data_IF_936235252420
#
_entry.id   IF_936235252420
#
_cell.length_a   1.000
_cell.length_b   1.000
_cell.length_c   1.000
_cell.angle_alpha   90.00
_cell.angle_beta   90.00
_cell.angle_gamma   90.00
#
_symmetry.space_group_name_H-M   'P 1'
#
loop_
_entity.id
_entity.type
_entity.pdbx_description
1 polymer ?
#
# COMPACT_ATOMS: atom_id res chain seq x y z
N UNK A 1 -3.06 3.67 12.92
CA UNK A 1 -3.98 3.80 11.68
C UNK A 1 -5.23 2.75 12.22
N UNK A 2 -6.05 3.11 11.26
CA UNK A 2 -7.67 2.42 11.06
C UNK A 2 -7.90 2.52 9.68
N UNK A 3 -8.43 1.28 9.46
CA UNK A 3 -8.64 1.00 7.56
C UNK A 3 -9.74 -0.40 7.67
N UNK A 4 -10.80 0.01 6.82
CA UNK A 4 -11.50 -1.03 6.43
C UNK A 4 -11.31 -1.40 4.85
N UNK A 5 -11.23 -2.92 4.75
CA UNK A 5 -10.72 -3.42 3.21
C UNK A 5 -12.56 -3.93 2.59
N UNK A 6 -12.88 -2.88 1.71
CA UNK A 6 -14.32 -3.81 1.15
C UNK A 6 -13.79 -4.43 -0.14
N UNK A 7 -13.79 -5.88 -0.37
CA UNK A 7 -13.31 -6.40 -1.55
C UNK A 7 -14.59 -7.66 -0.97
N UNK A 8 -14.39 -7.86 -2.31
CA UNK A 8 -15.10 -9.74 -2.87
C UNK A 8 -14.56 -10.80 -1.79
N UNK A 9 -16.06 -10.98 -1.00
CA UNK A 9 -16.10 -12.40 -0.09
C UNK A 9 -15.14 -13.51 -0.78
N UNK A 10 -15.36 -13.89 -1.92
CA UNK A 10 -14.90 -15.12 -2.72
C UNK A 10 -13.24 -15.12 -2.95
N UNK A 11 -12.52 -13.92 -2.51
CA UNK A 11 -11.27 -14.08 -2.28
C UNK A 11 -10.52 -14.35 -0.98
N UNK A 12 -9.50 -15.45 -1.70
CA UNK A 12 -9.22 -16.53 -0.49
C UNK A 12 -7.72 -15.50 0.15
N UNK A 13 -8.13 -15.14 1.20
CA UNK A 13 -7.42 -14.25 2.24
C UNK A 13 -7.30 -15.14 3.77
N UNK A 14 -5.56 -15.15 4.05
CA UNK A 14 -5.30 -15.41 6.01
C UNK A 14 -5.53 -14.41 6.63
N UNK A 15 -5.80 -14.84 8.08
CA UNK A 15 -6.46 -13.52 8.83
C UNK A 15 -4.92 -12.96 9.16
N UNK A 16 -4.98 -11.66 10.20
CA UNK A 16 -4.51 -11.09 10.88
C UNK A 16 -3.57 -12.09 10.91
N UNK A 17 -2.34 -11.95 10.97
CA UNK A 17 -1.11 -12.62 11.50
C UNK A 17 0.58 -12.53 11.06
N UNK A 18 1.51 -13.24 11.97
CA UNK A 18 3.16 -13.07 11.27
C UNK A 18 3.03 -14.02 10.10
N UNK A 19 3.40 -13.26 8.93
CA UNK A 19 3.76 -14.33 7.76
C UNK A 19 4.64 -15.02 7.62
N UNK A 20 4.66 -16.53 7.16
CA UNK A 20 5.75 -16.97 8.10
C UNK A 20 7.07 -16.90 7.04
N UNK A 21 6.30 -16.67 5.54
CA UNK A 21 7.33 -17.38 4.55
C UNK A 21 8.32 -15.62 4.58
N UNK A 22 8.01 -14.37 5.60
CA UNK A 22 8.71 -13.60 5.57
C UNK A 22 8.42 -12.83 7.09
N UNK A 23 9.64 -12.69 7.64
CA UNK A 23 9.46 -12.19 9.57
C UNK A 23 10.72 -10.80 8.95
N UNK A 24 9.42 -9.61 9.28
CA UNK A 24 8.98 -9.50 10.87
C UNK A 24 7.62 -9.21 9.92
N UNK A 25 7.11 -9.42 9.31
CA UNK A 25 5.57 -8.46 8.64
C UNK A 25 4.81 -9.15 9.33
N UNK A 26 3.28 -8.01 10.19
CA UNK A 26 2.29 -8.29 10.65
C UNK A 26 0.85 -7.74 9.96
N UNK A 27 0.22 -8.61 9.13
CA UNK A 27 -1.00 -8.40 8.61
C UNK A 27 -1.54 -9.10 7.78
N UNK A 28 -2.87 -8.75 7.29
CA UNK A 28 -3.89 -9.35 6.09
C UNK A 28 -2.93 -9.75 4.88
N UNK A 29 -3.16 -11.48 4.69
CA UNK A 29 -1.78 -11.80 3.64
C UNK A 29 -3.19 -12.20 2.49
N UNK A 30 -3.21 -11.99 0.99
CA UNK A 30 -4.19 -12.10 -0.27
C UNK A 30 -2.89 -13.78 -0.21
N UNK A 31 -4.10 -14.65 -0.33
CA UNK A 31 -3.55 -16.06 -0.86
C UNK A 31 -3.36 -16.27 -2.56
N UNK A 32 -3.56 -15.20 -2.69
CA UNK A 32 -4.20 -15.47 -4.64
C UNK A 32 -2.71 -15.14 -5.24
N UNK A 33 -2.33 -13.57 -4.69
CA UNK A 33 -1.35 -13.17 -5.10
C UNK A 33 -0.17 -12.91 -4.29
N UNK A 34 -0.09 -13.62 -3.01
CA UNK A 34 1.13 -13.77 -2.00
C UNK A 34 1.18 -12.35 -1.41
N UNK A 35 0.74 -11.59 -1.95
CA UNK A 35 0.98 -9.52 -1.02
C UNK A 35 -0.19 -9.52 -0.19
N UNK A 36 -0.38 -7.78 0.30
CA UNK A 36 -1.15 -7.94 1.57
C UNK A 36 -1.82 -6.19 1.32
N UNK A 37 -3.01 -5.96 2.12
CA UNK A 37 -3.28 -4.50 1.55
C UNK A 37 -3.24 -3.60 2.75
N UNK A 38 -2.46 -3.96 3.81
CA UNK A 38 -2.14 -3.36 5.10
C UNK A 38 -1.00 -4.24 5.91
N UNK A 39 -0.17 -4.12 6.50
CA UNK A 39 0.29 -4.59 7.30
C UNK A 39 1.93 -3.37 7.99
N UNK A 40 2.24 -4.12 8.91
CA UNK A 40 3.65 -3.42 9.71
C UNK A 40 4.58 -4.20 9.69
N UNK A 41 5.90 -3.97 10.30
CA UNK A 41 7.31 -4.47 10.12
C UNK A 41 8.03 -3.79 11.08
N UNK A 42 8.89 -5.07 11.65
CA UNK A 42 9.68 -3.96 12.83
C UNK A 42 10.53 -2.52 12.63
N UNK A 43 10.73 -1.62 13.38
CA UNK A 43 11.53 -0.56 13.29
C UNK A 43 10.20 0.49 12.55
N UNK A 44 8.87 0.64 12.88
CA UNK A 44 7.82 1.38 12.62
C UNK A 44 7.47 1.06 11.41
N UNK A 45 7.88 0.74 10.55
CA UNK A 45 7.04 0.41 9.06
C UNK A 45 6.15 0.14 8.98
N UNK A 46 5.35 0.53 8.07
CA UNK A 46 3.52 0.50 7.65
C UNK A 46 3.39 0.57 6.20
N UNK A 47 2.61 -0.14 5.76
CA UNK A 47 2.20 0.22 4.45
C UNK A 47 0.95 -0.44 4.25
N UNK A 48 0.00 0.87 3.21
CA UNK A 48 -1.13 0.15 3.17
C UNK A 48 -1.45 0.90 1.46
N UNK A 49 -2.18 0.01 1.05
CA UNK A 49 -2.69 0.50 -0.30
C UNK A 49 -3.90 0.51 -0.31
N UNK A 50 -4.54 1.53 -1.10
CA UNK A 50 -6.41 1.22 -1.78
C UNK A 50 -5.88 1.48 -3.09
N UNK A 51 -7.31 0.65 -3.58
CA UNK A 51 -7.64 0.85 -5.00
C UNK A 51 -8.43 2.09 -5.86
N UNK A 52 -7.63 2.77 -6.48
CA UNK A 52 -8.14 4.18 -7.40
C UNK A 52 -9.60 3.28 -8.42
N UNK A 53 -10.91 3.76 -8.15
CA UNK A 53 -11.95 3.39 -8.95
C UNK A 53 -12.02 4.14 -10.19
N UNK A 54 -11.14 3.68 -12.01
CA UNK A 54 -11.20 4.50 -12.72
C UNK A 54 -11.71 3.43 -13.63
N UNK A 55 -13.21 3.36 -14.16
CA UNK A 55 -14.20 2.43 -14.88
C UNK A 55 -13.07 2.43 -16.46
N UNK A 56 -12.52 3.44 -16.92
CA UNK A 56 -11.72 3.69 -18.12
C UNK A 56 -10.04 3.21 -17.83
N UNK A 57 -9.51 3.14 -16.74
CA UNK A 57 -7.95 2.84 -16.46
C UNK A 57 -8.14 1.34 -16.90
N UNK A 58 -6.85 0.73 -17.69
CA UNK A 58 -6.32 -0.55 -17.49
C UNK A 58 -6.28 -1.22 -15.97
N UNK A 59 -6.62 -2.19 -15.77
CA UNK A 59 -6.89 -2.97 -14.93
C UNK A 59 -5.60 -4.21 -14.45
N UNK A 60 -4.74 -3.88 -16.31
CA UNK A 60 -3.47 -4.82 -16.10
C UNK A 60 -2.53 -4.37 -15.01
N UNK A 61 -1.56 -5.29 -15.08
CA UNK A 61 0.03 -4.75 -14.75
C UNK A 61 0.35 -6.21 -12.93
N UNK A 62 1.11 -5.94 -12.30
CA UNK A 62 1.62 -6.45 -11.09
C UNK A 62 0.48 -6.10 -9.72
N UNK A 63 0.35 -7.36 -9.07
CA UNK A 63 -0.44 -6.99 -8.21
C UNK A 63 -0.04 -5.73 -6.95
N UNK A 64 -0.71 -4.75 -6.83
CA UNK A 64 -0.90 -3.46 -6.21
C UNK A 64 -0.64 -4.18 -4.60
N UNK A 65 -1.10 -5.49 -4.14
CA UNK A 65 -0.60 -6.15 -2.56
C UNK A 65 0.95 -5.86 -3.10
N UNK A 66 1.79 -6.13 -4.17
CA UNK A 66 2.93 -6.73 -3.85
C UNK A 66 3.73 -5.61 -3.57
N UNK A 67 3.29 -4.33 -3.45
CA UNK A 67 3.88 -3.02 -3.20
C UNK A 67 4.02 -3.11 -1.68
N UNK A 68 2.69 -3.13 -1.08
CA UNK A 68 3.03 -2.93 0.90
C UNK A 68 4.28 -4.47 0.71
N UNK A 69 4.12 -5.69 0.13
CA UNK A 69 5.53 -6.58 0.83
C UNK A 69 6.35 -6.22 0.29
N UNK A 70 6.30 -5.68 -0.61
CA UNK A 70 7.82 -5.04 -0.72
C UNK A 70 8.52 -4.33 -0.15
N UNK A 71 7.83 -3.25 0.38
CA UNK A 71 8.59 -2.09 1.07
C UNK A 71 8.86 -2.36 2.80
N UNK A 72 7.34 -3.64 3.36
CA UNK A 72 7.87 -4.23 4.36
C UNK A 72 8.94 -5.37 4.45
N UNK A 73 9.20 -5.99 3.44
CA UNK A 73 10.44 -6.43 3.42
C UNK A 73 11.95 -5.91 2.97
N UNK A 74 11.53 -4.44 2.51
CA UNK A 74 13.06 -3.45 2.46
C UNK A 74 13.47 -2.88 3.86
N UNK A 75 14.37 -2.01 3.40
CA UNK A 75 15.36 -1.41 4.97
C UNK A 75 15.50 -0.03 4.16
N UNK A 76 14.82 0.09 3.16
CA UNK A 76 14.80 1.21 2.47
C UNK A 76 13.87 2.68 3.48
N UNK A 77 14.32 3.67 3.51
CA UNK A 77 13.63 4.74 3.83
C UNK A 77 12.10 4.67 3.12
N UNK A 78 11.10 5.57 4.04
CA UNK A 78 9.76 5.40 2.70
C UNK A 78 10.24 6.56 1.66
N UNK A 79 10.74 7.42 2.32
CA UNK A 79 10.85 8.50 1.08
C UNK A 79 11.61 7.63 -0.14
N UNK A 80 12.79 6.89 -0.10
CA UNK A 80 13.87 6.46 -0.61
C UNK A 80 13.04 5.35 -1.56
N UNK A 81 12.27 4.48 -1.07
CA UNK A 81 11.43 3.51 -1.19
C UNK A 81 10.52 4.49 -2.49
N UNK A 82 9.40 5.06 -1.66
CA UNK A 82 8.62 5.75 -2.55
C UNK A 82 9.33 6.56 -3.80
N UNK A 83 9.93 6.87 -3.67
CA UNK A 83 10.58 7.46 -5.31
C UNK A 83 11.58 6.44 -5.93
N UNK A 84 11.52 5.86 -5.66
CA UNK A 84 12.41 4.50 -7.07
C UNK A 84 10.76 3.96 -7.36
N UNK A 85 9.93 3.59 -6.31
CA UNK A 85 8.74 2.91 -7.05
C UNK A 85 7.74 4.15 -8.06
N UNK A 86 7.98 5.31 -7.76
CA UNK A 86 7.09 6.37 -8.62
C UNK A 86 7.96 6.41 -10.06
N UNK A 87 8.71 5.68 -10.30
CA UNK A 87 9.28 5.56 -11.33
C UNK A 87 8.38 4.79 -12.27
N UNK A 88 8.17 3.71 -11.45
CA UNK A 88 7.35 2.37 -12.36
C UNK A 88 6.14 2.59 -11.95
N UNK A 89 5.39 3.09 -11.26
CA UNK A 89 3.83 3.20 -10.77
C UNK A 89 3.05 3.24 -11.54
N UNK A 90 3.01 3.76 -12.86
CA UNK A 90 2.35 3.93 -14.27
C UNK A 90 2.57 2.55 -14.41
N UNK A 91 2.80 1.31 -14.14
CA UNK A 91 2.69 0.28 -14.65
C UNK A 91 1.44 -0.99 -14.11
N UNK A 92 1.44 -0.45 -12.66
CA UNK A 92 0.35 -0.53 -12.06
C UNK A 92 -1.25 -0.07 -12.16
N UNK A 93 -2.19 -1.17 -12.29
CA UNK A 93 -3.69 -0.72 -12.01
C UNK A 93 -3.50 0.49 -10.71
N UNK A 94 -4.49 1.66 -10.94
CA UNK A 94 -4.58 2.60 -10.63
C UNK A 94 -4.53 1.89 -8.74
N UNK A 95 -3.83 2.62 -8.04
CA UNK A 95 -4.09 2.79 -6.54
C UNK A 95 -3.20 3.77 -5.73
N UNK A 96 -3.83 3.80 -4.47
CA UNK A 96 -3.35 5.17 -3.76
C UNK A 96 -2.20 4.11 -2.70
N UNK A 97 -0.77 4.64 -2.26
CA UNK A 97 -0.02 4.14 -1.61
C UNK A 97 0.66 4.90 -0.23
N UNK A 98 0.35 4.24 1.29
CA UNK A 98 0.81 5.10 1.97
C UNK A 98 2.06 3.95 2.74
N UNK A 99 3.57 4.73 2.14
CA UNK A 99 4.32 4.01 3.53
C UNK A 99 5.04 5.00 4.33
N UNK A 100 4.83 4.57 5.70
CA UNK A 100 5.84 5.19 6.75
C UNK A 100 7.06 4.13 7.59
N UNK A 101 7.95 4.69 8.13
CA UNK A 101 9.13 3.69 8.86
C UNK A 101 9.30 4.62 10.26
N UNK A 102 8.81 5.57 10.40
CA UNK A 102 8.74 5.73 12.43
C UNK A 102 9.28 7.35 11.57
N UNK A 103 9.71 7.47 10.83
CA UNK A 103 10.76 9.02 10.46
C UNK A 103 9.72 10.12 9.17
N UNK A 104 8.78 9.20 8.45
CA UNK A 104 8.17 10.06 7.22
C UNK A 104 6.84 9.35 7.24
N UNK A 105 6.00 9.98 6.69
CA UNK A 105 4.85 9.39 6.20
C UNK A 105 4.55 10.11 4.80
N UNK A 106 5.11 8.35 3.54
CA UNK A 106 4.93 9.21 2.38
C UNK A 106 3.87 8.60 1.51
N UNK A 107 3.08 9.47 0.49
CA UNK A 107 1.82 9.00 0.07
C UNK A 107 2.53 8.91 -1.66
N UNK A 108 1.76 8.10 -2.26
CA UNK A 108 2.21 8.00 -3.80
C UNK A 108 1.02 7.54 -4.57
N UNK A 109 -0.14 8.53 -5.33
CA UNK A 109 -0.94 8.07 -5.91
C UNK A 109 -0.80 7.88 -7.57
N UNK A 110 -1.03 6.78 -8.05
CA UNK A 110 -1.08 7.28 -9.73
C UNK A 110 -1.72 7.47 -10.64
N UNK A 111 -2.99 7.95 -9.97
CA UNK A 111 -4.06 8.06 -10.66
C UNK A 111 -5.22 9.28 -10.19
N UNK A 112 -4.70 10.70 -10.19
CA UNK A 112 -3.86 10.95 -11.05
C UNK A 112 -2.40 10.81 -10.05
N UNK A 113 -1.37 10.91 -10.95
CA UNK A 113 0.32 10.69 -10.54
C UNK A 113 0.19 11.67 -9.44
N UNK A 114 0.78 11.56 -8.39
CA UNK A 114 0.58 12.01 -7.18
C UNK A 114 1.89 11.82 -5.86
N UNK A 115 2.51 12.63 -5.78
CA UNK A 115 3.55 12.11 -4.68
C UNK A 115 3.63 13.21 -3.30
N UNK A 116 3.40 13.08 -2.18
CA UNK A 116 3.09 13.85 -1.26
C UNK A 116 4.29 13.42 0.29
N UNK A 117 4.94 14.16 1.19
CA UNK A 117 5.17 13.85 2.41
C UNK A 117 4.69 14.58 3.04
N UNK A 118 3.47 13.53 3.95
CA UNK A 118 2.62 13.87 4.60
C UNK A 118 2.90 14.20 6.24
N UNK A 119 2.31 15.57 7.14
CA UNK A 119 2.77 15.91 7.84
C UNK A 119 2.29 15.66 9.23
N UNK A 120 3.07 15.66 9.72
CA UNK A 120 1.79 15.36 11.36
C UNK A 120 0.00 16.03 11.14
N UNK A 121 -0.68 15.43 11.77
CA UNK A 121 -2.09 15.53 11.30
C UNK A 121 -3.09 14.07 10.88
N UNK A 122 -4.19 14.29 11.14
CA UNK A 122 -5.18 13.38 10.41
C UNK A 122 -5.40 13.48 8.81
N UNK A 123 -5.12 12.11 8.10
CA UNK A 123 -5.05 11.67 7.08
C UNK A 123 -6.16 10.65 6.67
N UNK A 124 -6.88 11.17 5.79
CA UNK A 124 -7.98 10.53 5.04
C UNK A 124 -7.34 9.61 3.45
N UNK A 125 -7.62 8.46 3.41
CA UNK A 125 -7.07 7.68 2.18
C UNK A 125 -8.11 7.24 1.79
N UNK A 126 -9.19 7.14 0.80
CA UNK A 126 -10.15 6.34 0.32
C UNK A 126 -9.97 5.70 -1.02
N UNK A 127 -10.85 4.93 -1.86
CA UNK A 127 -10.49 4.60 -3.35
C UNK A 127 -10.44 6.02 -4.21
N UNK A 128 -10.85 7.06 -3.56
CA UNK A 128 -10.58 8.39 -4.48
C UNK A 128 -9.41 9.40 -3.92
N UNK A 129 -9.12 10.58 -4.28
CA UNK A 129 -8.25 11.48 -3.76
C UNK A 129 -7.77 11.65 -2.31
N UNK A 130 -6.47 11.95 -1.62
CA UNK A 130 -5.99 11.84 -0.33
C UNK A 130 -6.86 12.94 0.29
N UNK A 131 -7.40 12.69 1.02
CA UNK A 131 -8.09 13.55 2.15
C UNK A 131 -9.44 14.51 1.43
N UNK A 132 -9.78 13.85 0.37
CA UNK A 132 -11.18 14.07 0.08
C UNK A 132 -12.48 13.63 1.01
N UNK A 133 -13.14 14.81 1.46
CA UNK A 133 -14.08 14.76 2.09
C UNK A 133 -14.99 13.35 1.76
#
# INVERSE_FOLDING_TARGET
MAGNRDEFHARPTAPLGRWQDVTPVIGGRDLRSGGGWAGVADGGRLAVVTNVRDPLAAQAGPSRGALVADFLRGRDAADVHIERLARVAGSYAPFNLLLADGDSLEYLGNHPAERQTLGPGVHGMSNGALDAP
#
